data_IF_526467904920
#
_entry.id   IF_526467904920
#
_cell.length_a   1.000
_cell.length_b   1.000
_cell.length_c   1.000
_cell.angle_alpha   90.00
_cell.angle_beta   90.00
_cell.angle_gamma   90.00
#
_symmetry.space_group_name_H-M   'P 1'
#
loop_
_entity.id
_entity.type
_entity.pdbx_description
1 polymer ?
#
# COMPACT_ATOMS: atom_id res chain seq x y z
N UNK A 1 27.67 -23.11 -41.90
CA UNK A 1 27.62 -22.36 -40.90
C UNK A 1 27.02 -21.34 -40.35
N UNK A 2 26.12 -20.93 -40.64
CA UNK A 2 24.68 -21.56 -39.93
C UNK A 2 23.85 -20.59 -39.17
N UNK A 3 23.26 -20.22 -40.35
CA UNK A 3 22.14 -19.27 -40.18
C UNK A 3 21.50 -19.49 -38.35
N UNK A 4 21.36 -19.08 -37.93
CA UNK A 4 20.78 -19.28 -36.31
C UNK A 4 19.19 -18.50 -36.89
N UNK A 5 18.13 -19.45 -37.35
CA UNK A 5 16.87 -17.93 -37.80
C UNK A 5 16.63 -18.30 -35.94
N UNK A 6 16.46 -17.04 -35.62
CA UNK A 6 15.79 -17.01 -34.60
C UNK A 6 14.28 -17.01 -34.53
N UNK A 7 13.82 -17.91 -34.37
CA UNK A 7 12.91 -18.59 -34.55
C UNK A 7 12.09 -17.76 -33.10
N UNK A 8 11.72 -16.52 -33.43
CA UNK A 8 10.64 -15.60 -32.66
C UNK A 8 9.50 -16.41 -32.79
N UNK A 9 9.21 -17.20 -31.42
CA UNK A 9 8.42 -17.76 -31.05
C UNK A 9 7.20 -17.05 -30.74
N UNK A 10 6.62 -15.94 -31.52
CA UNK A 10 5.55 -15.20 -31.43
C UNK A 10 3.81 -15.88 -30.35
N UNK A 11 4.26 -15.38 -28.89
CA UNK A 11 2.80 -15.75 -28.07
C UNK A 11 1.94 -15.49 -28.94
N UNK A 12 1.45 -16.36 -28.83
CA UNK A 12 -0.37 -16.47 -29.76
C UNK A 12 -1.26 -15.53 -29.12
N UNK A 13 -1.28 -14.67 -29.53
CA UNK A 13 -1.95 -13.57 -28.95
C UNK A 13 -3.46 -13.81 -28.81
N UNK A 14 -3.26 -13.84 -26.77
CA UNK A 14 -4.83 -14.37 -26.37
C UNK A 14 -6.14 -13.65 -27.18
N UNK A 15 -6.95 -14.37 -27.64
CA UNK A 15 -8.11 -13.61 -27.72
C UNK A 15 -8.93 -12.78 -27.03
N UNK A 16 -9.32 -11.67 -27.46
CA UNK A 16 -9.98 -10.12 -26.65
C UNK A 16 -10.81 -11.06 -25.24
N UNK A 17 -10.75 -10.71 -24.47
CA UNK A 17 -12.18 -11.29 -23.63
C UNK A 17 -13.33 -10.58 -23.90
N UNK A 18 -14.45 -11.73 -23.81
CA UNK A 18 -15.75 -11.25 -23.53
C UNK A 18 -16.17 -10.04 -23.01
N UNK A 19 -17.24 -9.46 -23.35
CA UNK A 19 -17.82 -8.23 -22.54
C UNK A 19 -17.95 -8.65 -20.76
N UNK A 20 -18.86 -10.14 -20.70
CA UNK A 20 -18.93 -10.46 -19.67
C UNK A 20 -17.68 -11.04 -18.56
N UNK A 21 -16.77 -11.68 -19.38
CA UNK A 21 -15.23 -11.91 -18.77
C UNK A 21 -14.30 -10.57 -17.79
N UNK A 22 -14.10 -9.58 -19.04
CA UNK A 22 -13.95 -8.23 -18.40
C UNK A 22 -14.57 -7.95 -17.90
N UNK A 23 -15.99 -7.53 -17.39
CA UNK A 23 -16.39 -7.37 -16.23
C UNK A 23 -15.99 -7.67 -15.03
N UNK A 24 -16.02 -9.12 -15.45
CA UNK A 24 -15.54 -10.21 -13.87
C UNK A 24 -14.00 -10.09 -13.54
N UNK A 25 -13.11 -9.77 -14.55
CA UNK A 25 -12.14 -9.76 -13.95
C UNK A 25 -12.02 -8.12 -13.42
N UNK A 26 -12.65 -6.94 -13.67
CA UNK A 26 -12.77 -5.83 -13.77
C UNK A 26 -13.42 -5.49 -12.08
N UNK A 27 -14.56 -6.92 -11.84
CA UNK A 27 -15.14 -6.72 -10.37
C UNK A 27 -13.83 -7.27 -9.03
N UNK A 28 -13.40 -8.33 -9.76
CA UNK A 28 -12.11 -8.32 -9.04
C UNK A 28 -10.87 -7.82 -8.44
N UNK A 29 -10.46 -7.22 -9.83
CA UNK A 29 -9.16 -6.03 -9.88
C UNK A 29 -10.03 -4.51 -8.90
N UNK A 30 -11.41 -4.44 -9.10
CA UNK A 30 -11.85 -3.31 -7.72
C UNK A 30 -11.46 -4.46 -6.41
N UNK A 31 -12.36 -5.17 -6.19
CA UNK A 31 -11.91 -5.53 -4.53
C UNK A 31 -10.68 -6.10 -4.83
N UNK A 32 -9.67 -6.02 -5.22
CA UNK A 32 -8.24 -6.60 -4.91
C UNK A 32 -7.73 -4.94 -4.65
N UNK A 33 -7.76 -4.00 -5.38
CA UNK A 33 -7.59 -2.39 -4.78
C UNK A 33 -8.19 -2.54 -3.22
N UNK A 34 -9.52 -2.36 -3.54
CA UNK A 34 -10.39 -1.91 -1.97
C UNK A 34 -9.63 -3.12 -0.85
N UNK A 35 -8.81 -3.99 -1.11
CA UNK A 35 -8.10 -5.11 0.08
C UNK A 35 -7.03 -4.32 0.46
N UNK A 36 -6.11 -3.26 -1.00
CA UNK A 36 -4.98 -3.18 -0.64
C UNK A 36 -4.71 -1.64 -0.40
N UNK A 37 -6.12 -1.11 -0.16
CA UNK A 37 -6.60 -0.04 0.47
C UNK A 37 -6.77 -0.07 2.29
N UNK A 38 -7.47 -0.75 2.33
CA UNK A 38 -7.60 -1.42 3.61
C UNK A 38 -6.19 -1.85 4.28
N UNK A 39 -5.29 -2.92 3.34
CA UNK A 39 -3.94 -3.13 3.84
C UNK A 39 -3.17 -2.16 4.42
N UNK A 40 -3.50 -1.13 4.16
CA UNK A 40 -2.31 0.04 4.16
C UNK A 40 -2.94 0.89 4.97
N UNK A 41 -4.03 0.93 5.13
CA UNK A 41 -4.91 1.69 6.65
C UNK A 41 -4.40 0.75 7.35
N UNK A 42 -4.42 -0.01 7.61
CA UNK A 42 -4.24 -0.87 9.05
C UNK A 42 -2.90 -0.73 9.07
N UNK A 43 -1.49 -1.08 8.16
CA UNK A 43 -0.54 -0.84 8.41
C UNK A 43 0.46 0.57 8.71
N UNK A 44 -0.90 1.64 8.34
CA UNK A 44 -0.94 3.42 9.00
C UNK A 44 -0.73 3.24 10.33
N UNK A 45 -1.61 2.78 10.37
CA UNK A 45 -2.09 2.85 11.95
C UNK A 45 -0.82 2.00 12.76
N UNK A 46 -0.59 0.82 12.58
CA UNK A 46 0.11 -0.16 13.38
C UNK A 46 1.76 0.38 13.67
N UNK A 47 2.28 0.97 12.11
CA UNK A 47 3.67 1.36 12.07
C UNK A 47 3.62 3.06 13.27
N UNK A 48 2.45 3.69 13.12
CA UNK A 48 2.50 4.81 14.16
C UNK A 48 2.27 4.34 15.70
N UNK A 49 1.55 3.67 15.98
CA UNK A 49 1.11 2.98 17.53
C UNK A 49 2.51 2.30 18.28
N UNK A 50 3.04 1.43 16.95
CA UNK A 50 4.69 1.08 17.08
C UNK A 50 5.13 2.11 17.51
N UNK A 51 5.87 3.33 16.94
CA UNK A 51 6.45 4.25 16.99
C UNK A 51 5.76 5.33 18.03
N UNK A 52 4.87 5.51 18.51
CA UNK A 52 4.52 6.28 19.72
C UNK A 52 4.73 5.11 20.97
N UNK A 53 4.72 4.17 20.72
CA UNK A 53 4.84 3.08 21.97
C UNK A 53 6.58 2.87 22.08
N UNK A 54 7.53 3.48 21.09
CA UNK A 54 8.91 3.22 20.89
C UNK A 54 9.54 1.88 21.23
N UNK A 55 8.91 0.91 20.55
CA UNK A 55 8.75 -0.56 20.27
C UNK A 55 10.69 -0.78 20.59
N UNK A 56 10.90 -0.19 19.41
CA UNK A 56 12.24 -0.02 19.63
C UNK A 56 13.23 -0.37 20.87
N UNK A 57 12.70 0.28 21.75
CA UNK A 57 13.50 0.34 22.85
C UNK A 57 13.63 -0.70 24.01
N UNK A 58 12.48 -1.37 24.32
CA UNK A 58 12.26 -2.87 24.87
C UNK A 58 13.02 -3.70 24.15
N UNK A 59 13.32 -3.23 22.97
CA UNK A 59 13.89 -4.60 21.94
C UNK A 59 15.29 -4.19 22.12
N UNK A 60 15.79 -3.30 22.71
CA UNK A 60 17.42 -3.30 22.44
C UNK A 60 17.71 -2.27 21.61
N UNK A 61 16.92 -1.80 20.37
CA UNK A 61 17.14 -0.49 19.48
C UNK A 61 17.25 0.47 19.87
N UNK A 62 18.48 0.72 19.35
CA UNK A 62 19.12 2.41 19.91
C UNK A 62 17.71 3.44 19.32
N UNK A 63 16.87 3.43 18.13
CA UNK A 63 16.54 4.11 17.30
C UNK A 63 15.52 3.50 16.85
N UNK A 64 14.01 3.93 16.18
CA UNK A 64 13.06 3.32 14.69
C UNK A 64 13.73 3.26 13.53
N UNK A 65 15.29 3.90 13.09
CA UNK A 65 15.91 3.58 12.11
C UNK A 65 16.61 2.19 12.53
N UNK A 66 17.40 1.60 13.67
CA UNK A 66 17.96 0.31 13.82
C UNK A 66 17.03 -0.08 13.77
N UNK A 67 15.80 -0.15 14.81
CA UNK A 67 14.76 -1.09 14.51
C UNK A 67 14.24 -1.47 13.20
N UNK A 68 13.94 -0.55 12.44
CA UNK A 68 13.19 -0.79 10.66
C UNK A 68 14.53 -1.40 10.04
N UNK A 69 15.88 -1.52 10.49
CA UNK A 69 16.60 -2.21 9.66
C UNK A 69 16.96 -3.30 10.08
N UNK A 70 17.00 -3.92 11.18
CA UNK A 70 16.87 -4.90 12.06
C UNK A 70 16.06 -5.46 11.73
N UNK A 71 14.91 -5.18 11.34
CA UNK A 71 13.49 -5.95 11.51
C UNK A 71 12.89 -6.18 9.99
N UNK A 72 13.21 -5.13 9.68
CA UNK A 72 12.57 -5.44 8.18
C UNK A 72 13.31 -5.03 6.44
N UNK A 73 14.53 -4.88 7.44
CA UNK A 73 15.59 -5.07 6.43
C UNK A 73 15.49 -3.35 5.26
N UNK A 74 15.52 -2.69 6.15
CA UNK A 74 14.45 -1.15 5.15
C UNK A 74 15.59 -0.18 5.84
N UNK A 75 15.70 0.88 4.65
CA UNK A 75 16.48 2.20 4.77
C UNK A 75 15.51 3.08 6.07
N UNK A 76 17.19 3.86 6.65
CA UNK A 76 16.19 5.06 7.29
C UNK A 76 15.37 5.80 6.32
N UNK A 77 15.41 6.45 5.28
CA UNK A 77 14.57 6.74 4.55
C UNK A 77 13.23 6.17 4.27
N UNK A 78 13.24 4.65 3.87
CA UNK A 78 11.84 4.25 4.46
C UNK A 78 11.19 4.00 5.24
N UNK A 79 11.94 3.90 6.59
CA UNK A 79 11.24 4.00 7.83
C UNK A 79 10.84 5.24 8.71
N UNK A 80 10.90 6.13 7.74
CA UNK A 80 10.53 7.37 8.15
C UNK A 80 9.61 7.72 6.99
N UNK A 81 9.67 7.16 5.66
CA UNK A 81 8.48 7.29 4.48
C UNK A 81 7.39 6.28 5.02
N UNK A 82 7.49 5.86 6.05
CA UNK A 82 6.32 5.01 6.28
C UNK A 82 5.68 5.67 7.26
N UNK A 83 6.43 6.65 8.39
CA UNK A 83 5.59 7.77 9.18
C UNK A 83 4.71 8.46 8.68
N UNK A 84 5.50 9.20 7.52
CA UNK A 84 4.70 10.18 6.79
C UNK A 84 3.72 10.24 6.20
N UNK A 85 3.60 8.71 5.38
CA UNK A 85 2.67 7.89 4.96
C UNK A 85 1.56 7.79 6.19
N UNK A 86 1.87 6.92 7.08
CA UNK A 86 0.59 6.88 7.78
C UNK A 86 0.37 8.55 8.89
N UNK A 87 1.02 9.52 9.40
CA UNK A 87 0.63 11.05 9.17
C UNK A 87 -0.53 11.42 8.19
N UNK A 88 -0.24 11.01 6.91
CA UNK A 88 -0.95 12.06 5.75
C UNK A 88 -2.24 10.96 5.85
N UNK A 89 -2.42 9.90 5.68
CA UNK A 89 -3.67 8.91 6.07
C UNK A 89 -4.45 9.28 6.95
N UNK A 90 -3.41 9.53 8.33
CA UNK A 90 -4.38 10.44 9.30
C UNK A 90 -5.21 11.37 9.45
N UNK A 91 -4.40 12.49 8.69
CA UNK A 91 -4.49 13.66 8.37
C UNK A 91 -6.36 13.78 7.51
N UNK A 92 -5.88 12.92 6.24
CA UNK A 92 -7.10 12.54 5.51
C UNK A 92 -8.14 12.17 6.26
N UNK A 93 -8.01 10.80 6.35
CA UNK A 93 -8.90 10.52 7.43
C UNK A 93 -9.65 10.81 8.78
N UNK A 94 -8.96 11.62 9.28
CA UNK A 94 -9.71 13.10 10.47
C UNK A 94 -10.52 14.31 9.36
N UNK A 95 -9.69 14.55 8.74
CA UNK A 95 -10.82 15.87 7.97
C UNK A 95 -11.70 14.95 6.78
N UNK A 96 -11.99 13.42 6.43
CA UNK A 96 -12.89 13.32 5.71
C UNK A 96 -14.25 12.92 6.99
N UNK A 97 -13.58 12.57 8.30
CA UNK A 97 -14.59 12.34 8.84
C UNK A 97 -15.18 13.72 9.81
N UNK A 98 -14.23 14.50 9.71
CA UNK A 98 -14.86 15.99 10.14
C UNK A 98 -16.10 16.33 9.19
N UNK A 99 -15.47 16.45 7.86
CA UNK A 99 -16.86 17.12 7.12
C UNK A 99 -18.23 16.32 7.18
N UNK A 100 -17.74 15.10 7.29
CA UNK A 100 -19.22 14.22 7.59
C UNK A 100 -20.00 14.61 9.01
N UNK A 101 -19.34 15.06 9.75
CA UNK A 101 -20.21 15.66 10.91
C UNK A 101 -20.31 16.53 11.42
N UNK A 102 -20.14 17.71 10.51
CA UNK A 102 -20.37 19.03 10.01
C UNK A 102 -21.46 19.45 9.21
N UNK A 103 -22.57 18.61 9.28
CA UNK A 103 -23.43 18.50 8.37
C UNK A 103 -24.78 19.77 7.98
N UNK A 104 -24.99 19.96 6.86
CA UNK A 104 -25.19 20.95 6.01
C UNK A 104 -25.60 21.93 7.04
N UNK A 105 -25.60 22.82 7.03
CA UNK A 105 -26.38 24.17 8.72
C UNK A 105 -27.42 24.78 7.79
N UNK A 106 -28.78 24.54 8.79
CA UNK A 106 -29.85 24.98 8.23
C UNK A 106 -29.23 26.80 8.09
N UNK A 107 -29.68 27.22 6.79
CA UNK A 107 -30.32 28.79 6.66
C UNK A 107 -30.87 29.73 7.36
#
# INVERSE_FOLDING_TARGET
MGKHDQEHVAEPARPPLTTEQAREVTAGLREAMDDVRRSVTVLAARVRDAHAAHVWLPLGHSSWESYCEAEFDISRAQAYRLLDVARALAAIHNAVTASRSAGPQPL
#
